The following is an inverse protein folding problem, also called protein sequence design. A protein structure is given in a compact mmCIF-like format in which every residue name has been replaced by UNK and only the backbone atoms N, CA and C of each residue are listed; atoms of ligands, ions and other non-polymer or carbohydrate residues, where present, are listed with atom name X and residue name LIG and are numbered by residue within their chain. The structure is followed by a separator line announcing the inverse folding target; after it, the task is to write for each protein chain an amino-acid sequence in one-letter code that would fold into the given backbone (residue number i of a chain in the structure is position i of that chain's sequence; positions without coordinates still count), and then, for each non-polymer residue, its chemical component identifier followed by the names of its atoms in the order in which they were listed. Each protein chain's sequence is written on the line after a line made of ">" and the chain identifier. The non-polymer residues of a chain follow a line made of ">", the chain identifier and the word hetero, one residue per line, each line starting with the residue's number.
data_IF_406384967560
#
_entry.id   IF_406384967560
#
_cell.length_a   1.000
_cell.length_b   1.000
_cell.length_c   1.000
_cell.angle_alpha   90.00
_cell.angle_beta   90.00
_cell.angle_gamma   90.00
#
_symmetry.space_group_name_H-M   'P 1'
#
loop_
_entity.id
_entity.type
_entity.pdbx_description
1 polymer ?
#
# COMPACT_ATOMS: atom_id res chain seq x y z
N UNK A 1 56.15 -150.35 51.79
CA UNK A 1 56.55 -151.62 51.82
C UNK A 1 55.92 -151.85 50.08
N UNK A 2 56.49 -152.38 48.92
CA UNK A 2 56.01 -152.94 47.67
C UNK A 2 55.21 -153.85 47.93
N UNK A 3 53.63 -153.17 47.67
CA UNK A 3 52.57 -155.18 48.20
C UNK A 3 52.90 -155.78 46.44
N UNK A 4 53.51 -156.79 46.24
CA UNK A 4 53.78 -157.77 44.96
C UNK A 4 52.43 -157.86 44.86
N UNK A 5 51.82 -157.52 43.28
CA UNK A 5 51.12 -158.18 42.94
C UNK A 5 50.89 -159.16 42.71
N UNK A 6 50.01 -160.30 43.12
CA UNK A 6 49.74 -161.56 41.95
C UNK A 6 49.38 -161.88 40.54
N UNK A 7 50.01 -161.72 39.76
CA UNK A 7 48.86 -161.72 38.18
C UNK A 7 48.40 -163.14 38.38
N UNK A 8 47.53 -162.92 37.27
CA UNK A 8 46.74 -163.96 37.10
C UNK A 8 47.60 -165.53 35.92
N UNK A 9 47.62 -166.63 36.04
CA UNK A 9 48.19 -167.27 35.00
C UNK A 9 47.02 -168.29 34.06
N UNK A 10 47.33 -167.70 32.93
CA UNK A 10 46.68 -168.23 31.74
C UNK A 10 47.29 -169.43 30.73
N UNK A 11 47.04 -169.90 29.85
CA UNK A 11 46.95 -170.98 29.56
C UNK A 11 49.32 -171.68 28.69
N UNK A 12 49.38 -170.42 28.93
CA UNK A 12 50.83 -170.15 28.59
C UNK A 12 51.59 -168.76 29.18
N UNK A 13 51.43 -168.73 30.64
CA UNK A 13 51.70 -167.33 30.74
C UNK A 13 51.24 -166.63 31.81
N UNK A 14 51.68 -165.57 32.39
CA UNK A 14 50.93 -164.50 33.23
C UNK A 14 50.35 -163.25 32.16
N UNK A 15 48.54 -163.20 32.48
CA UNK A 15 47.94 -162.12 31.94
C UNK A 15 48.71 -161.20 31.61
N UNK A 16 48.96 -160.60 30.57
CA UNK A 16 49.97 -159.47 30.01
C UNK A 16 49.06 -158.09 30.58
N UNK A 17 47.64 -158.24 30.38
CA UNK A 17 46.95 -156.89 30.48
C UNK A 17 46.99 -156.54 32.22
N UNK A 18 47.05 -157.73 33.18
CA UNK A 18 47.88 -157.32 34.45
C UNK A 18 48.46 -156.67 34.73
N UNK A 19 49.66 -157.69 33.74
CA UNK A 19 51.37 -156.98 33.97
C UNK A 19 51.39 -155.46 33.48
N UNK A 20 50.58 -155.27 32.83
CA UNK A 20 51.03 -153.86 32.29
C UNK A 20 50.46 -152.70 32.62
N UNK A 21 49.40 -153.15 33.46
CA UNK A 21 48.93 -152.31 34.39
C UNK A 21 49.39 -152.03 35.09
N UNK A 22 50.18 -152.97 36.25
CA UNK A 22 50.96 -152.89 37.06
C UNK A 22 52.69 -152.32 37.35
N UNK A 23 52.87 -152.45 35.81
CA UNK A 23 53.90 -151.98 35.39
C UNK A 23 53.47 -150.22 35.32
N UNK A 24 52.59 -149.71 34.47
CA UNK A 24 52.40 -148.76 34.47
C UNK A 24 52.17 -147.97 35.53
N UNK A 25 51.47 -148.40 36.61
CA UNK A 25 51.55 -148.30 38.14
C UNK A 25 52.34 -147.77 38.95
N UNK A 26 53.42 -148.82 38.51
CA UNK A 26 54.80 -148.61 39.52
C UNK A 26 55.51 -147.54 38.57
N UNK A 27 55.76 -147.08 37.05
CA UNK A 27 55.76 -146.34 36.86
C UNK A 27 55.64 -144.62 37.00
N UNK A 28 54.15 -144.64 36.89
CA UNK A 28 53.19 -143.85 37.69
C UNK A 28 54.20 -143.14 39.33
N UNK A 29 53.96 -144.30 40.50
CA UNK A 29 54.40 -144.02 41.32
C UNK A 29 56.08 -143.81 41.40
N UNK A 30 56.39 -144.27 40.75
CA UNK A 30 58.36 -143.74 40.26
C UNK A 30 58.37 -142.37 39.70
N UNK A 31 57.73 -142.16 38.84
CA UNK A 31 57.30 -140.16 38.72
C UNK A 31 56.72 -139.75 39.85
N UNK A 32 55.80 -139.89 40.31
CA UNK A 32 55.10 -139.38 41.55
C UNK A 32 56.59 -139.26 42.24
N UNK A 33 57.08 -139.71 43.26
CA UNK A 33 58.28 -140.10 43.76
C UNK A 33 59.12 -138.93 43.32
N UNK A 34 59.50 -139.30 41.84
CA UNK A 34 60.32 -138.07 41.51
C UNK A 34 60.19 -136.78 41.63
N UNK A 35 58.33 -136.55 40.95
CA UNK A 35 57.95 -134.75 41.80
C UNK A 35 58.54 -134.53 42.75
N UNK A 36 57.81 -135.71 43.72
CA UNK A 36 57.86 -134.90 44.98
C UNK A 36 59.84 -135.04 45.65
N UNK A 37 60.33 -135.64 45.23
CA UNK A 37 61.40 -135.21 45.58
C UNK A 37 61.98 -134.08 45.16
N UNK A 38 61.73 -133.91 43.91
CA UNK A 38 62.03 -132.33 43.19
C UNK A 38 61.48 -131.33 43.98
N UNK A 39 60.15 -131.63 44.46
CA UNK A 39 59.31 -130.09 45.38
C UNK A 39 60.35 -130.44 46.14
N UNK A 40 60.67 -131.27 47.32
CA UNK A 40 61.34 -131.13 48.41
C UNK A 40 62.58 -130.47 48.13
N UNK A 41 63.67 -130.81 47.21
CA UNK A 41 64.93 -130.15 47.11
C UNK A 41 64.63 -128.44 46.36
N UNK A 42 63.67 -128.33 45.99
CA UNK A 42 63.30 -126.91 45.73
C UNK A 42 62.85 -125.95 47.24
N UNK A 43 62.10 -126.81 48.07
CA UNK A 43 61.54 -126.08 49.45
C UNK A 43 63.12 -126.49 50.31
N UNK A 44 63.84 -127.35 50.06
CA UNK A 44 65.24 -126.89 50.91
C UNK A 44 66.01 -125.87 50.57
N UNK A 45 65.93 -125.62 49.20
CA UNK A 45 67.00 -124.64 48.80
C UNK A 45 66.29 -123.10 49.09
N UNK A 46 65.03 -123.00 48.87
CA UNK A 46 64.11 -122.05 49.17
C UNK A 46 64.38 -121.34 51.14
N UNK A 47 64.74 -122.20 51.81
CA UNK A 47 64.78 -122.37 53.11
C UNK A 47 66.42 -121.78 53.31
N UNK A 48 67.11 -122.19 52.89
CA UNK A 48 68.69 -122.13 52.72
C UNK A 48 68.81 -120.55 52.61
N UNK A 49 67.95 -120.28 51.33
CA UNK A 49 67.85 -119.09 51.17
C UNK A 49 67.58 -117.88 51.86
N UNK A 50 66.44 -118.28 52.66
CA UNK A 50 66.11 -117.40 53.81
C UNK A 50 66.71 -117.05 54.67
N UNK A 51 67.38 -118.22 54.80
CA UNK A 51 68.69 -118.33 56.63
C UNK A 51 70.03 -117.52 55.92
N UNK A 52 70.48 -117.07 54.51
CA UNK A 52 71.08 -116.67 54.49
C UNK A 52 71.01 -115.05 54.79
N UNK A 53 69.81 -114.87 53.67
CA UNK A 53 69.22 -113.17 54.35
C UNK A 53 68.82 -113.10 55.58
N UNK A 54 68.63 -113.69 56.43
CA UNK A 54 68.14 -113.42 58.11
C UNK A 54 69.59 -113.09 58.63
N UNK A 55 70.90 -113.63 58.10
CA UNK A 55 72.15 -113.79 58.92
C UNK A 55 72.88 -112.28 58.26
N UNK A 56 72.78 -111.90 56.88
CA UNK A 56 73.34 -110.58 56.61
C UNK A 56 72.65 -109.32 56.68
N UNK A 57 71.20 -109.48 56.93
CA UNK A 57 70.22 -108.37 58.07
C UNK A 57 70.35 -108.17 59.80
N UNK A 58 70.59 -109.64 60.18
CA UNK A 58 71.32 -109.41 61.28
C UNK A 58 72.86 -108.55 61.74
N UNK A 59 73.64 -109.08 60.78
CA UNK A 59 74.99 -108.11 60.59
C UNK A 59 75.03 -107.21 59.95
N UNK A 60 74.28 -106.22 59.54
CA UNK A 60 73.64 -104.99 59.26
C UNK A 60 73.15 -104.24 60.64
N UNK A 61 72.11 -105.00 61.11
CA UNK A 61 71.83 -104.44 62.72
C UNK A 61 72.96 -103.88 63.47
N UNK A 62 73.76 -105.27 64.01
CA UNK A 62 74.85 -105.41 64.95
C UNK A 62 75.82 -104.00 64.17
N UNK A 63 75.70 -103.63 63.20
CA UNK A 63 77.29 -102.81 62.73
C UNK A 63 76.45 -101.36 63.02
N UNK A 64 74.79 -101.00 62.98
CA UNK A 64 74.37 -100.16 63.27
C UNK A 64 74.42 -99.86 64.70
N UNK A 65 74.00 -100.36 65.69
CA UNK A 65 74.07 -100.51 66.84
C UNK A 65 75.41 -100.13 67.25
N UNK A 66 76.46 -100.78 67.35
CA UNK A 66 77.75 -100.33 67.36
C UNK A 66 78.21 -98.64 66.86
N UNK A 67 77.74 -97.97 66.01
CA UNK A 67 77.72 -96.55 65.34
C UNK A 67 77.08 -95.77 66.20
N UNK A 68 76.05 -96.49 66.83
CA UNK A 68 75.41 -95.36 68.14
C UNK A 68 75.22 -95.58 69.13
N UNK A 69 76.57 -96.40 69.54
CA UNK A 69 76.97 -96.50 70.93
C UNK A 69 78.14 -95.27 71.04
N UNK A 70 78.94 -95.77 69.78
CA UNK A 70 80.57 -94.47 70.01
C UNK A 70 79.83 -92.97 69.52
N UNK A 71 78.67 -93.12 69.57
CA UNK A 71 78.07 -91.46 69.43
C UNK A 71 77.62 -91.09 70.63
N UNK A 72 77.70 -91.78 71.71
CA UNK A 72 76.76 -91.47 73.03
C UNK A 72 77.96 -90.87 73.72
N UNK A 73 79.46 -90.96 73.69
CA UNK A 73 80.24 -90.70 74.62
C UNK A 73 80.32 -89.03 74.74
N UNK A 74 80.22 -88.48 73.60
CA UNK A 74 80.40 -86.98 73.31
C UNK A 74 79.02 -86.36 74.25
N UNK A 75 78.88 -85.76 75.59
CA UNK A 75 78.33 -84.45 75.82
C UNK A 75 78.91 -83.74 75.96
N UNK A 76 77.78 -82.52 74.87
CA UNK A 76 78.63 -81.07 74.37
C UNK A 76 78.37 -80.11 75.81
N UNK A 77 79.69 -79.64 76.09
CA UNK A 77 79.96 -78.74 76.75
C UNK A 77 80.18 -77.30 76.13
N UNK A 78 79.80 -76.53 77.26
CA UNK A 78 79.12 -75.05 77.20
C UNK A 78 79.76 -74.01 76.43
N UNK A 79 80.89 -74.25 75.75
CA UNK A 79 81.69 -73.63 74.45
C UNK A 79 80.41 -74.05 73.17
N UNK A 80 80.36 -75.28 73.83
CA UNK A 80 78.92 -75.44 72.23
C UNK A 80 77.89 -75.03 72.18
N UNK A 81 77.07 -74.67 73.18
CA UNK A 81 75.91 -73.78 73.83
C UNK A 81 75.87 -72.53 73.33
N UNK A 82 77.44 -71.69 73.69
CA UNK A 82 77.92 -70.64 73.23
C UNK A 82 77.99 -70.17 71.59
N UNK A 83 78.54 -71.26 70.76
CA UNK A 83 78.90 -71.39 69.48
C UNK A 83 77.34 -71.81 68.77
N UNK A 84 76.60 -72.22 69.53
CA UNK A 84 75.03 -72.48 68.91
C UNK A 84 74.29 -71.07 68.87
N UNK A 85 74.80 -70.26 70.12
CA UNK A 85 73.66 -69.50 70.34
C UNK A 85 74.13 -68.16 69.45
N UNK A 86 75.23 -68.30 69.06
CA UNK A 86 75.93 -67.17 68.26
C UNK A 86 75.56 -67.93 66.51
N UNK A 87 75.38 -69.30 66.50
CA UNK A 87 74.71 -69.10 64.97
C UNK A 87 73.19 -69.03 64.95
N UNK A 88 72.24 -69.29 66.02
CA UNK A 88 71.13 -68.71 65.90
C UNK A 88 70.61 -66.76 65.78
N UNK A 89 71.66 -66.60 66.54
CA UNK A 89 71.85 -64.95 66.23
C UNK A 89 72.17 -64.54 65.25
N UNK A 90 73.01 -65.12 64.32
CA UNK A 90 73.90 -65.08 63.04
C UNK A 90 72.43 -65.49 61.74
N UNK A 91 72.03 -66.09 62.25
CA UNK A 91 70.59 -67.07 61.51
C UNK A 91 69.66 -65.84 61.48
N UNK A 92 69.39 -65.04 62.75
CA UNK A 92 68.06 -64.52 62.62
C UNK A 92 68.62 -62.90 62.14
N UNK A 93 70.03 -62.60 62.36
CA UNK A 93 70.06 -61.61 61.55
C UNK A 93 70.09 -61.35 59.99
N UNK A 94 70.42 -63.15 59.29
CA UNK A 94 70.34 -63.01 58.13
C UNK A 94 68.63 -62.83 57.55
N UNK A 95 68.21 -63.84 58.37
CA UNK A 95 66.38 -64.06 58.01
C UNK A 95 65.90 -62.59 58.58
N UNK A 96 66.28 -61.69 58.99
CA UNK A 96 65.72 -60.02 59.39
C UNK A 96 66.39 -59.13 58.30
N UNK A 97 67.16 -59.47 57.89
CA UNK A 97 67.63 -58.47 56.44
C UNK A 97 67.30 -59.31 55.34
N UNK A 98 67.23 -60.54 54.87
CA UNK A 98 66.25 -61.02 53.87
C UNK A 98 64.61 -60.13 54.00
N UNK A 99 63.77 -60.56 55.41
CA UNK A 99 62.72 -60.30 55.53
C UNK A 99 63.07 -58.35 54.91
N UNK A 100 64.10 -57.65 55.66
CA UNK A 100 63.85 -56.51 55.05
C UNK A 100 63.97 -56.41 53.68
N UNK A 101 64.63 -57.04 53.02
CA UNK A 101 65.27 -56.58 51.71
C UNK A 101 63.66 -57.02 50.68
N UNK A 102 63.22 -58.26 51.29
CA UNK A 102 61.61 -58.58 50.48
C UNK A 102 60.99 -57.61 50.87
N UNK A 103 60.80 -57.01 51.97
CA UNK A 103 59.76 -56.02 52.01
C UNK A 103 59.64 -54.51 50.96
N UNK A 104 61.59 -54.28 51.40
CA UNK A 104 61.89 -53.46 50.08
C UNK A 104 60.95 -53.65 49.29
N UNK A 105 61.71 -54.84 48.67
CA UNK A 105 61.33 -55.25 46.82
C UNK A 105 59.80 -55.30 46.79
N UNK A 106 59.27 -56.06 47.58
CA UNK A 106 57.63 -55.91 47.66
C UNK A 106 57.05 -54.36 47.54
N UNK A 107 57.58 -53.34 48.30
CA UNK A 107 57.03 -51.50 48.59
C UNK A 107 57.33 -50.97 47.13
N UNK A 108 58.61 -51.72 46.53
CA UNK A 108 59.18 -50.50 45.29
C UNK A 108 58.53 -51.43 44.33
N UNK A 109 57.81 -52.88 44.27
CA UNK A 109 56.92 -53.16 43.36
C UNK A 109 55.32 -52.57 43.25
N UNK A 110 55.03 -52.58 44.42
CA UNK A 110 53.39 -52.02 44.54
C UNK A 110 53.30 -50.18 44.26
N UNK A 111 54.45 -49.73 44.66
CA UNK A 111 54.93 -47.92 44.40
C UNK A 111 54.60 -47.97 42.98
N UNK A 112 55.84 -48.92 42.07
CA UNK A 112 55.99 -48.89 40.27
C UNK A 112 54.79 -49.30 39.56
N UNK A 113 54.25 -50.46 40.42
CA UNK A 113 52.31 -51.12 39.91
C UNK A 113 51.56 -49.36 40.03
N UNK A 114 51.32 -49.25 41.02
CA UNK A 114 50.52 -48.00 41.52
C UNK A 114 51.05 -46.25 40.75
N UNK A 115 52.49 -46.61 40.24
CA UNK A 115 52.59 -44.68 39.05
C UNK A 115 52.25 -45.56 38.23
N UNK A 116 52.68 -46.90 37.50
CA UNK A 116 52.65 -46.73 36.25
C UNK A 116 51.11 -47.11 35.94
N UNK A 117 49.88 -47.59 37.12
CA UNK A 117 48.42 -47.53 36.90
C UNK A 117 47.78 -45.94 36.87
N UNK A 118 48.39 -45.20 37.58
CA UNK A 118 48.47 -43.45 37.61
C UNK A 118 48.52 -42.81 36.24
N UNK A 119 49.67 -43.37 36.09
CA UNK A 119 49.85 -42.42 34.78
C UNK A 119 49.59 -43.30 33.17
N UNK A 120 48.67 -44.47 33.00
CA UNK A 120 47.95 -44.88 32.65
C UNK A 120 46.90 -44.43 32.45
N UNK A 121 45.63 -44.26 33.46
CA UNK A 121 44.68 -43.10 33.79
C UNK A 121 44.63 -41.61 33.69
N UNK A 122 45.80 -41.15 34.21
CA UNK A 122 46.21 -40.05 33.10
C UNK A 122 46.22 -39.59 32.11
N UNK A 123 47.01 -40.68 31.43
CA UNK A 123 47.12 -40.91 29.60
C UNK A 123 45.60 -40.99 29.19
N UNK A 124 44.63 -41.77 29.66
CA UNK A 124 43.83 -42.13 29.22
C UNK A 124 42.71 -40.51 29.30
N UNK A 125 42.94 -40.13 30.60
CA UNK A 125 41.62 -39.16 30.87
C UNK A 125 41.97 -37.76 29.87
N UNK A 126 43.66 -37.47 29.35
CA UNK A 126 44.19 -36.79 28.64
C UNK A 126 43.54 -36.97 27.11
N UNK A 127 43.42 -38.01 27.24
CA UNK A 127 43.24 -38.47 25.54
C UNK A 127 41.53 -38.28 25.48
N UNK A 128 41.04 -38.71 26.10
CA UNK A 128 38.96 -38.70 26.47
C UNK A 128 39.03 -36.89 26.32
N UNK A 129 39.99 -36.50 27.12
CA UNK A 129 39.22 -34.62 26.97
C UNK A 129 39.65 -34.01 25.70
N UNK A 130 40.97 -34.66 25.08
CA UNK A 130 41.01 -33.77 23.71
C UNK A 130 40.11 -34.27 22.36
N UNK A 131 39.75 -35.74 22.81
CA UNK A 131 38.95 -35.79 21.68
C UNK A 131 37.38 -35.28 22.10
N UNK A 132 37.06 -34.89 23.45
CA UNK A 132 35.89 -34.09 23.86
C UNK A 132 36.09 -32.99 23.39
N UNK A 133 36.55 -32.35 23.71
CA UNK A 133 37.58 -31.01 22.96
C UNK A 133 37.11 -30.97 21.61
N UNK A 134 37.67 -31.46 20.62
CA UNK A 134 38.01 -31.81 19.70
C UNK A 134 36.55 -32.24 18.73
N UNK A 135 35.84 -32.84 19.25
CA UNK A 135 33.82 -33.02 19.11
C UNK A 135 33.67 -32.01 19.44
N UNK A 136 33.67 -31.42 20.21
CA UNK A 136 32.77 -29.94 21.00
C UNK A 136 33.01 -28.93 19.70
N UNK A 137 34.52 -28.77 19.44
CA UNK A 137 34.88 -28.11 18.44
C UNK A 137 34.64 -28.02 16.82
N UNK A 138 34.57 -29.22 16.52
CA UNK A 138 33.96 -29.43 15.28
C UNK A 138 32.35 -29.16 15.24
N UNK A 139 31.44 -29.39 16.34
CA UNK A 139 30.31 -29.12 16.30
C UNK A 139 29.86 -28.35 16.63
N UNK A 140 30.39 -27.19 16.91
CA UNK A 140 30.30 -25.36 17.08
C UNK A 140 30.76 -25.43 15.70
N UNK A 141 31.61 -25.32 15.06
CA UNK A 141 32.33 -24.66 14.00
C UNK A 141 30.88 -25.48 12.90
N UNK A 142 29.84 -26.82 12.68
CA UNK A 142 29.30 -26.72 11.65
C UNK A 142 28.06 -25.78 12.21
N UNK A 143 27.88 -25.73 13.55
CA UNK A 143 26.58 -24.96 14.07
C UNK A 143 26.94 -23.28 13.89
N UNK A 144 28.09 -22.94 13.58
CA UNK A 144 28.63 -21.50 13.30
C UNK A 144 28.51 -21.48 11.65
N UNK A 145 28.45 -22.76 11.01
CA UNK A 145 28.66 -22.81 9.45
C UNK A 145 26.75 -22.41 9.08
N UNK A 146 26.15 -23.46 9.70
CA UNK A 146 24.95 -23.38 9.34
C UNK A 146 23.97 -22.26 9.82
N UNK A 147 24.20 -21.63 11.33
CA UNK A 147 23.76 -19.97 10.98
C UNK A 147 24.15 -19.49 10.19
N UNK A 148 25.25 -19.04 9.82
CA UNK A 148 26.17 -17.95 9.07
C UNK A 148 24.98 -18.58 7.11
N UNK A 149 24.89 -19.42 6.80
CA UNK A 149 24.30 -19.78 6.06
C UNK A 149 22.60 -19.29 5.97
N UNK A 150 22.19 -19.87 7.30
CA UNK A 150 20.88 -19.51 7.28
C UNK A 150 20.46 -17.91 7.82
N UNK A 151 21.36 -16.95 8.16
CA UNK A 151 21.48 -15.69 8.27
C UNK A 151 21.90 -14.98 6.12
N UNK A 152 22.98 -15.48 5.71
CA UNK A 152 23.03 -15.16 4.46
C UNK A 152 21.70 -15.50 3.57
N UNK A 153 20.94 -16.69 3.85
CA UNK A 153 19.71 -17.03 3.44
C UNK A 153 18.40 -15.99 3.68
N UNK A 154 18.63 -15.72 4.72
CA UNK A 154 17.16 -14.70 5.18
C UNK A 154 17.66 -13.38 4.90
N UNK A 155 19.00 -12.77 4.39
CA UNK A 155 19.47 -11.57 3.86
C UNK A 155 19.02 -11.61 2.25
N UNK A 156 19.50 -12.44 2.01
CA UNK A 156 19.36 -12.68 0.24
C UNK A 156 17.50 -12.86 -0.10
N UNK A 157 16.78 -13.30 1.16
CA UNK A 157 15.37 -13.00 0.65
C UNK A 157 14.87 -11.81 1.05
N UNK A 158 15.46 -11.47 2.25
CA UNK A 158 15.27 -10.23 2.45
C UNK A 158 15.42 -9.01 1.43
N UNK A 159 16.36 -8.86 0.43
CA UNK A 159 16.59 -8.26 -0.59
C UNK A 159 16.23 -8.29 -1.84
N UNK A 160 15.91 -9.91 -1.72
CA UNK A 160 15.28 -9.68 -3.40
C UNK A 160 13.75 -9.54 -3.06
N UNK A 161 13.24 -9.45 -1.64
CA UNK A 161 11.59 -8.76 -1.36
C UNK A 161 11.98 -7.29 -1.22
N UNK A 162 12.50 -6.77 -1.05
CA UNK A 162 12.95 -5.10 -1.08
C UNK A 162 12.88 -4.96 -1.97
N UNK A 163 14.12 -5.62 -3.35
CA UNK A 163 13.71 -5.43 -4.78
C UNK A 163 12.73 -4.95 -5.43
N UNK A 164 11.85 -6.19 -5.21
CA UNK A 164 10.54 -6.77 -6.10
C UNK A 164 9.33 -5.76 -5.42
N UNK A 165 9.19 -5.20 -4.07
CA UNK A 165 8.29 -4.38 -3.34
C UNK A 165 8.95 -2.34 -3.88
N UNK A 166 10.24 -2.47 -4.21
CA UNK A 166 10.39 -1.10 -5.06
C UNK A 166 9.96 -1.08 -6.62
N UNK A 167 10.13 -2.37 -7.00
CA UNK A 167 9.90 -2.52 -8.91
C UNK A 167 8.21 -2.17 -8.56
N UNK A 168 7.13 -2.99 -7.87
CA UNK A 168 5.91 -2.83 -7.64
C UNK A 168 5.33 -1.17 -7.52
N UNK A 169 6.42 -0.57 -6.16
CA UNK A 169 6.13 0.84 -6.15
C UNK A 169 6.54 1.83 -7.51
N UNK A 170 7.21 1.44 -7.82
CA UNK A 170 7.94 2.18 -9.20
C UNK A 170 6.77 1.96 -10.11
N UNK A 171 6.62 0.99 -10.49
CA UNK A 171 5.07 0.56 -11.79
C UNK A 171 4.02 1.31 -11.12
N UNK A 172 3.21 0.83 -9.68
CA UNK A 172 2.46 1.52 -9.74
C UNK A 172 2.23 3.33 -9.96
N UNK A 173 3.45 3.78 -9.47
CA UNK A 173 3.70 5.29 -9.32
C UNK A 173 3.80 5.70 -10.87
N UNK A 174 4.67 4.77 -11.54
CA UNK A 174 4.58 5.28 -13.01
C UNK A 174 2.74 5.24 -13.65
N UNK A 175 2.67 4.05 -13.54
CA UNK A 175 1.05 3.82 -14.05
C UNK A 175 0.04 5.15 -13.74
N UNK A 176 0.27 5.58 -12.05
CA UNK A 176 -0.35 6.92 -11.43
C UNK A 176 -0.03 8.39 -12.68
N UNK A 177 1.24 8.26 -12.84
CA UNK A 177 1.70 9.14 -13.22
C UNK A 177 1.32 9.55 -14.93
N UNK A 178 1.53 8.32 -15.61
CA UNK A 178 0.48 8.27 -17.08
C UNK A 178 -0.44 8.65 -17.06
N UNK A 179 -1.48 7.86 -16.02
CA UNK A 179 -3.00 8.57 -16.01
C UNK A 179 -2.97 9.58 -15.38
N UNK A 180 -2.48 10.65 -14.84
CA UNK A 180 -2.87 11.62 -14.43
C UNK A 180 -2.36 12.87 -15.87
N UNK A 181 -0.84 12.14 -16.86
CA UNK A 181 -0.68 12.93 -17.70
C UNK A 181 -1.83 13.04 -18.65
N UNK A 182 -2.56 11.48 -19.05
CA UNK A 182 -3.38 11.53 -19.59
C UNK A 182 -4.69 12.34 -19.34
N UNK A 183 -5.16 12.27 -18.35
CA UNK A 183 -6.04 12.78 -17.82
C UNK A 183 -6.09 14.42 -18.00
N UNK A 184 -4.93 15.05 -17.78
CA UNK A 184 -4.77 16.21 -18.03
C UNK A 184 -4.66 16.56 -19.48
N UNK A 185 -3.83 15.75 -20.39
CA UNK A 185 -4.06 15.76 -22.26
C UNK A 185 -5.31 16.06 -22.62
N UNK A 186 -6.13 15.14 -21.71
CA UNK A 186 -8.01 14.85 -22.06
C UNK A 186 -8.92 16.22 -21.55
N UNK A 187 -8.10 17.09 -19.88
CA UNK A 187 -8.56 18.28 -19.72
C UNK A 187 -8.40 19.22 -20.78
N UNK A 188 -7.19 19.30 -20.79
CA UNK A 188 -6.75 20.74 -22.15
C UNK A 188 -7.43 20.21 -23.43
N UNK A 189 -7.40 19.05 -23.85
CA UNK A 189 -8.42 18.90 -25.19
C UNK A 189 -9.84 19.60 -24.82
N UNK A 190 -10.27 18.66 -23.93
CA UNK A 190 -11.68 19.33 -23.14
C UNK A 190 -11.85 21.22 -23.28
N UNK A 191 -10.77 21.59 -23.01
CA UNK A 191 -10.96 23.25 -23.11
C UNK A 191 -10.65 23.52 -24.44
N UNK A 192 -10.27 23.23 -25.03
CA UNK A 192 -9.99 23.63 -26.42
C UNK A 192 -11.12 23.63 -26.98
N UNK A 193 -11.65 22.38 -27.07
CA UNK A 193 -13.11 22.22 -27.82
C UNK A 193 -14.38 23.32 -27.01
N UNK A 194 -14.32 22.98 -25.99
CA UNK A 194 -14.99 24.32 -25.01
C UNK A 194 -14.31 25.83 -25.67
N UNK A 195 -13.37 26.39 -25.69
CA UNK A 195 -13.22 27.60 -26.45
C UNK A 195 -13.00 27.69 -27.95
N UNK A 196 -13.01 26.63 -28.66
CA UNK A 196 -13.53 26.93 -30.36
C UNK A 196 -15.31 26.92 -30.17
N UNK A 197 -15.66 25.71 -29.74
CA UNK A 197 -17.22 26.23 -29.97
C UNK A 197 -17.80 27.74 -29.44
N UNK A 198 -16.50 28.09 -28.25
CA UNK A 198 -17.45 29.75 -28.03
C UNK A 198 -17.07 30.37 -29.19
N UNK A 199 -15.88 30.41 -29.11
CA UNK A 199 -15.58 31.36 -30.38
C UNK A 199 -16.30 31.20 -31.46
N UNK A 200 -16.93 30.19 -32.27
CA UNK A 200 -17.80 30.03 -33.66
C UNK A 200 -18.94 30.50 -32.69
N UNK A 201 -19.44 29.93 -31.40
CA UNK A 201 -20.82 30.92 -31.02
C UNK A 201 -20.73 32.72 -31.16
N UNK A 202 -18.96 32.94 -30.54
CA UNK A 202 -19.23 34.50 -30.78
C UNK A 202 -18.86 35.08 -31.95
N UNK A 203 -18.17 34.22 -33.24
CA UNK A 203 -18.05 35.16 -34.17
C UNK A 203 -20.13 34.44 -35.09
N UNK A 204 -20.32 33.72 -34.83
CA UNK A 204 -21.63 33.48 -35.57
C UNK A 204 -22.82 34.88 -34.89
N UNK A 205 -22.82 34.69 -33.80
CA UNK A 205 -23.20 36.10 -33.09
C UNK A 205 -22.72 37.16 -33.43
N UNK A 206 -21.19 37.63 -33.68
CA UNK A 206 -20.91 38.67 -34.12
C UNK A 206 -21.76 39.11 -35.73
N UNK A 207 -21.59 38.13 -36.53
CA UNK A 207 -21.63 38.30 -37.92
C UNK A 207 -23.22 38.05 -38.20
N UNK A 208 -23.38 38.05 -36.92
CA UNK A 208 -25.74 38.17 -36.79
C UNK A 208 -25.70 39.64 -36.37
N UNK A 209 -25.07 40.40 -36.07
CA UNK A 209 -25.49 41.70 -34.90
C UNK A 209 -24.22 42.40 -35.99
N UNK A 210 -23.28 42.16 -37.03
CA UNK A 210 -23.01 42.90 -38.11
C UNK A 210 -23.99 43.02 -39.58
N UNK A 211 -24.52 42.07 -39.80
CA UNK A 211 -25.95 41.83 -40.86
C UNK A 211 -26.93 42.78 -40.02
N UNK A 212 -27.52 42.51 -38.93
CA UNK A 212 -28.54 43.56 -38.39
C UNK A 212 -28.10 45.18 -38.17
N UNK A 213 -27.29 45.43 -38.08
CA UNK A 213 -26.74 46.92 -38.27
C UNK A 213 -25.91 47.11 -39.41
N UNK A 214 -25.87 46.63 -40.31
CA UNK A 214 -25.81 46.97 -41.85
C UNK A 214 -27.47 47.25 -42.62
N UNK A 215 -28.12 46.20 -42.34
CA UNK A 215 -29.58 46.50 -42.59
C UNK A 215 -29.99 47.66 -42.02
N UNK A 216 -29.94 48.34 -40.71
CA UNK A 216 -29.99 49.21 -40.15
C UNK A 216 -29.82 50.58 -40.48
N UNK A 217 -28.55 50.45 -41.04
CA UNK A 217 -27.90 51.74 -41.88
C UNK A 217 -29.05 51.65 -42.96
N UNK A 218 -28.79 50.64 -43.89
CA UNK A 218 -29.09 50.66 -45.18
C UNK A 218 -30.72 51.18 -45.24
N UNK A 219 -31.55 50.91 -44.27
CA UNK A 219 -32.81 51.26 -43.94
C UNK A 219 -32.86 52.84 -43.37
N UNK A 220 -32.03 53.54 -42.71
CA UNK A 220 -31.49 54.84 -42.37
C UNK A 220 -31.25 55.70 -43.39
N UNK A 221 -30.15 55.09 -44.56
CA UNK A 221 -29.79 55.83 -45.96
C UNK A 221 -31.05 56.02 -46.70
N UNK A 222 -31.70 54.92 -46.68
CA UNK A 222 -33.15 54.56 -47.87
C UNK A 222 -34.14 55.79 -47.24
N UNK A 223 -34.18 56.01 -45.56
CA UNK A 223 -35.23 56.89 -45.03
C UNK A 223 -34.59 58.48 -45.21
N UNK A 224 -33.56 58.75 -44.95
CA UNK A 224 -32.76 59.85 -45.38
C UNK A 224 -32.80 60.13 -47.15
N UNK A 225 -33.26 59.32 -47.56
CA UNK A 225 -33.17 59.43 -49.10
C UNK A 225 -34.76 59.56 -49.66
N UNK A 226 -35.38 59.26 -48.75
CA UNK A 226 -37.05 59.29 -48.79
C UNK A 226 -37.36 61.12 -47.96
N UNK A 227 -36.70 61.35 -47.05
CA UNK A 227 -36.74 62.52 -46.96
C UNK A 227 -36.47 63.35 -47.31
N UNK A 228 -35.19 63.68 -48.20
CA UNK A 228 -34.69 64.45 -49.44
C UNK A 228 -35.53 65.03 -50.63
N UNK A 229 -36.42 63.58 -50.81
CA UNK A 229 -37.44 63.36 -51.89
C UNK A 229 -38.62 64.31 -51.25
N UNK A 230 -39.05 63.48 -49.93
CA UNK A 230 -40.34 64.67 -49.73
C UNK A 230 -39.99 66.16 -49.41
N UNK A 231 -38.82 66.54 -49.01
CA UNK A 231 -38.66 67.88 -48.75
C UNK A 231 -37.97 68.66 -50.00
N UNK A 232 -37.26 68.23 -51.35
CA UNK A 232 -37.08 68.78 -52.47
C UNK A 232 -38.85 68.73 -52.99
N UNK A 233 -40.05 67.37 -53.05
CA UNK A 233 -41.50 67.87 -53.62
C UNK A 233 -41.75 69.19 -53.10
N UNK A 234 -41.83 68.85 -51.66
CA UNK A 234 -42.46 70.00 -50.75
C UNK A 234 -41.52 71.74 -51.10
N UNK A 235 -40.57 71.69 -51.72
CA UNK A 235 -40.38 72.69 -51.46
C UNK A 235 -40.44 72.93 -53.13
N UNK A 236 -40.37 72.12 -53.95
CA UNK A 236 -40.92 72.80 -55.53
C UNK A 236 -42.20 73.26 -55.04
N UNK A 237 -43.38 72.44 -54.16
CA UNK A 237 -44.60 72.70 -54.09
C UNK A 237 -44.99 73.76 -53.59
N UNK A 238 -44.09 74.06 -52.33
CA UNK A 238 -44.03 75.65 -51.89
C UNK A 238 -43.89 76.44 -53.18
N UNK A 239 -42.55 76.61 -53.72
CA UNK A 239 -42.49 77.38 -54.52
C UNK A 239 -43.48 77.50 -55.82
N UNK A 240 -44.25 76.48 -56.39
CA UNK A 240 -44.88 76.47 -57.35
C UNK A 240 -46.43 77.49 -56.19
N UNK A 241 -46.69 76.71 -55.60
CA UNK A 241 -47.96 77.93 -54.71
C UNK A 241 -47.32 79.12 -54.73
N UNK A 242 -46.32 79.93 -54.14
CA UNK A 242 -45.64 80.77 -54.48
C UNK A 242 -45.94 81.69 -55.44
N UNK A 243 -45.17 80.72 -56.67
CA UNK A 243 -45.47 81.70 -58.11
C UNK A 243 -47.05 81.83 -58.03
N UNK A 244 -48.06 80.93 -57.91
CA UNK A 244 -49.45 81.19 -58.50
C UNK A 244 -49.79 82.04 -57.55
N UNK A 245 -49.99 81.76 -56.10
CA UNK A 245 -50.07 83.10 -55.34
C UNK A 245 -49.75 84.61 -55.83
N UNK A 246 -48.75 84.67 -56.31
CA UNK A 246 -47.42 85.90 -56.63
C UNK A 246 -48.60 86.59 -58.12
N UNK A 247 -48.59 85.10 -58.74
CA UNK A 247 -49.36 85.58 -60.10
C UNK A 247 -50.93 85.96 -60.08
N UNK A 248 -51.93 85.14 -59.25
CA UNK A 248 -52.81 86.03 -58.24
C UNK A 248 -52.26 87.07 -57.64
N UNK A 249 -51.63 87.67 -57.06
CA UNK A 249 -51.48 89.09 -56.81
C UNK A 249 -50.99 89.75 -57.60
N UNK A 250 -50.47 89.85 -58.90
CA UNK A 250 -50.62 90.22 -59.96
C UNK A 250 -51.65 90.83 -60.62
N UNK A 251 -51.94 89.30 -60.94
CA UNK A 251 -53.61 89.38 -61.36
C UNK A 251 -54.82 90.82 -61.03
N UNK A 252 -54.74 90.25 -59.01
CA UNK A 252 -55.28 91.19 -58.20
C UNK A 252 -54.97 92.85 -58.41
N UNK A 253 -53.91 92.88 -58.45
CA UNK A 253 -53.46 94.41 -58.72
C UNK A 253 -53.65 95.08 -60.06
N UNK A 254 -53.44 94.41 -61.06
CA UNK A 254 -53.85 94.38 -62.40
C UNK A 254 -55.33 94.96 -62.76
N UNK A 255 -56.42 94.23 -62.42
CA UNK A 255 -57.30 93.85 -62.15
C UNK A 255 -58.52 95.83 -61.24
N UNK A 256 -57.42 95.65 -59.87
CA UNK A 256 -57.60 96.50 -59.68
C UNK A 256 -57.24 97.69 -59.85
N UNK A 257 -56.15 97.75 -60.92
CA UNK A 257 -55.56 98.95 -61.47
C UNK A 257 -57.17 99.38 -62.85
N UNK A 258 -57.47 98.45 -63.38
CA UNK A 258 -58.39 98.23 -64.27
C UNK A 258 -59.55 98.92 -63.87
N UNK A 259 -59.88 98.26 -62.88
CA UNK A 259 -61.17 99.08 -62.42
C UNK A 259 -60.57 100.09 -61.55
N UNK A 260 -59.52 100.60 -61.09
CA UNK A 260 -59.71 102.34 -61.02
C UNK A 260 -59.48 102.99 -61.87
N UNK A 261 -58.92 102.64 -63.52
CA UNK A 261 -58.47 102.70 -64.89
C UNK A 261 -60.47 103.71 -65.38
N UNK A 262 -61.28 102.22 -65.08
CA UNK A 262 -62.63 102.16 -65.51
C UNK A 262 -63.65 103.27 -64.97
N UNK A 263 -63.04 103.25 -63.38
CA UNK A 263 -63.79 103.95 -62.30
C UNK A 263 -63.18 105.69 -63.09
N UNK A 264 -62.17 105.85 -63.00
CA UNK A 264 -61.39 107.18 -63.34
C UNK A 264 -62.20 107.36 -64.49
N UNK A 265 -61.83 106.81 -65.84
CA UNK A 265 -62.76 107.25 -66.99
C UNK A 265 -64.12 107.40 -66.90
N UNK A 266 -65.43 106.59 -66.19
CA UNK A 266 -66.50 106.76 -65.86
C UNK A 266 -66.39 108.56 -65.23
N UNK A 267 -65.83 108.52 -64.11
CA UNK A 267 -65.82 109.78 -63.28
C UNK A 267 -65.42 110.83 -64.00
N UNK A 268 -64.36 110.90 -65.36
CA UNK A 268 -64.00 111.31 -66.20
C UNK A 268 -64.98 112.08 -66.95
N UNK A 269 -65.97 110.79 -67.55
CA UNK A 269 -67.24 111.05 -68.83
C UNK A 269 -68.24 111.83 -67.51
N UNK A 270 -68.52 111.47 -66.21
CA UNK A 270 -69.51 112.19 -65.56
C UNK A 270 -69.06 113.39 -65.66
N UNK A 271 -68.00 114.06 -65.09
CA UNK A 271 -67.18 115.43 -64.97
C UNK A 271 -67.39 115.83 -65.98
N UNK A 272 -66.95 115.62 -67.12
CA UNK A 272 -67.04 115.65 -68.82
C UNK A 272 -68.97 116.12 -68.94
N UNK A 273 -69.56 115.42 -68.66
CA UNK A 273 -71.04 115.32 -68.76
C UNK A 273 -71.83 116.44 -67.91
N UNK A 274 -70.84 116.62 -66.15
CA UNK A 274 -71.33 117.51 -65.23
C UNK A 274 -70.87 118.71 -66.15
N UNK A 275 -69.80 118.94 -66.87
CA UNK A 275 -69.30 120.34 -67.26
C UNK A 275 -70.29 120.70 -68.82
N UNK A 276 -70.78 119.78 -69.31
CA UNK A 276 -71.54 119.87 -70.65
C UNK A 276 -72.92 120.68 -70.40
N UNK A 277 -73.38 119.93 -68.69
CA UNK A 277 -74.95 120.33 -68.48
C UNK A 277 -74.39 121.86 -67.58
N UNK A 278 -73.22 122.32 -67.20
CA UNK A 278 -72.79 123.22 -66.57
C UNK A 278 -72.77 124.24 -67.58
N UNK A 279 -71.99 124.10 -68.70
CA UNK A 279 -72.41 124.60 -69.76
C UNK A 279 -73.21 125.01 -70.88
N UNK A 280 -74.27 123.57 -70.87
CA UNK A 280 -75.66 123.79 -71.62
C UNK A 280 -76.46 124.81 -70.09
N UNK A 281 -76.79 124.57 -69.39
CA UNK A 281 -77.00 125.21 -68.24
C UNK A 281 -76.17 126.67 -68.28
N UNK A 282 -74.91 127.45 -68.64
CA UNK A 282 -74.44 129.10 -69.09
C UNK A 282 -75.19 129.20 -70.57
N UNK A 283 -75.43 128.00 -71.35
CA UNK A 283 -75.89 128.90 -72.58
C UNK A 283 -77.36 129.09 -72.36
N UNK A 284 -78.15 128.54 -71.58
CA UNK A 284 -79.64 128.94 -71.02
C UNK A 284 -79.58 129.91 -70.35
N UNK A 285 -78.70 130.22 -69.29
CA UNK A 285 -78.40 131.15 -68.66
C UNK A 285 -78.33 132.73 -69.29
N UNK A 286 -77.68 132.34 -70.60
CA UNK A 286 -77.20 133.70 -71.65
C UNK A 286 -78.38 133.96 -72.67
N UNK A 287 -79.34 132.99 -72.91
CA UNK A 287 -80.51 133.40 -73.42
C UNK A 287 -81.72 133.59 -72.61
N UNK A 288 -81.76 133.00 -70.92
CA UNK A 288 -82.38 133.67 -70.23
C UNK A 288 -82.05 135.09 -70.04
N UNK A 289 -80.39 135.93 -70.01
CA UNK A 289 -80.51 136.76 -69.45
C UNK A 289 -81.23 138.15 -70.79
N UNK A 290 -81.35 137.34 -72.38
CA UNK A 290 -81.60 137.89 -73.49
C UNK A 290 -83.62 138.36 -73.65
N UNK A 291 -83.51 137.06 -72.43
CA UNK A 291 -85.53 137.08 -72.40
C UNK A 291 -85.60 137.70 -71.26
N UNK A 292 -84.89 138.28 -70.24
CA UNK A 292 -84.93 138.40 -69.22
C UNK A 292 -84.88 140.41 -69.56
N UNK A 293 -84.50 140.55 -70.46
CA UNK A 293 -84.41 142.16 -70.83
C UNK A 293 -85.46 142.28 -71.89
N UNK A 294 -86.80 141.38 -71.52
CA UNK A 294 -88.15 141.59 -72.38
C UNK A 294 -89.16 141.13 -71.55
N UNK A 295 -89.04 140.62 -70.34
CA UNK A 295 -89.57 140.54 -69.12
C UNK A 295 -89.35 141.22 -67.61
N UNK A 296 -88.69 142.46 -67.98
CA UNK A 296 -88.86 143.59 -66.69
C UNK A 296 -90.24 143.86 -66.98
N UNK A 297 -91.55 142.74 -65.96
CA UNK A 297 -92.53 143.24 -65.32
C UNK A 297 -93.07 141.94 -64.43
N UNK A 298 -93.51 142.25 -62.95
CA UNK A 298 -94.21 141.49 -62.12
C UNK A 298 -93.03 140.46 -61.07
N UNK A 299 -92.57 141.02 -60.64
CA UNK A 299 -92.44 140.78 -58.63
C UNK A 299 -92.59 139.60 -58.27
N UNK A 300 -91.61 138.85 -58.00
CA UNK A 300 -90.55 139.22 -56.64
C UNK A 300 -91.27 139.49 -55.37
N UNK A 301 -91.66 138.25 -54.60
CA UNK A 301 -91.75 138.11 -53.14
C UNK A 301 -92.65 136.88 -53.04
N UNK A 302 -92.26 136.18 -51.77
CA UNK A 302 -92.02 136.37 -50.81
C UNK A 302 -91.11 135.39 -50.24
N UNK A 303 -89.70 135.83 -49.78
CA UNK A 303 -88.60 134.93 -49.02
C UNK A 303 -89.29 134.46 -47.47
N UNK A 304 -88.98 133.52 -47.01
CA UNK A 304 -88.84 133.28 -45.00
C UNK A 304 -89.54 132.39 -44.71
N UNK A 305 -89.42 131.93 -43.71
CA UNK A 305 -90.00 130.43 -42.82
C UNK A 305 -89.78 129.43 -43.60
N UNK A 306 -88.30 128.25 -42.99
CA UNK A 306 -87.96 127.79 -41.84
C UNK A 306 -89.53 127.18 -40.62
N UNK A 307 -88.69 126.17 -40.04
CA UNK A 307 -89.35 124.96 -38.96
C UNK A 307 -89.73 124.03 -39.37
N UNK A 308 -89.26 122.71 -38.88
CA UNK A 308 -89.58 121.91 -38.82
C UNK A 308 -91.26 121.01 -39.17
N UNK A 309 -91.21 119.07 -39.00
CA UNK A 309 -89.83 118.76 -38.09
C UNK A 309 -90.71 117.01 -38.19
N UNK A 310 -89.70 115.99 -37.93
CA UNK A 310 -90.47 114.91 -37.46
C UNK A 310 -90.69 113.32 -38.11
N UNK A 311 -90.21 112.19 -38.06
CA UNK A 311 -89.57 111.50 -37.57
C UNK A 311 -89.31 110.10 -37.40
N UNK A 312 -88.37 109.22 -36.82
CA UNK A 312 -88.30 107.77 -36.02
C UNK A 312 -87.39 107.38 -37.23
N UNK A 313 -86.16 106.08 -36.38
CA UNK A 313 -85.54 106.42 -35.44
C UNK A 313 -85.09 104.81 -34.81
N UNK A 314 -83.28 104.94 -34.31
CA UNK A 314 -82.96 103.87 -33.79
C UNK A 314 -81.92 102.77 -34.71
N UNK A 315 -80.80 101.95 -34.23
CA UNK A 315 -79.80 102.16 -33.45
C UNK A 315 -78.94 101.41 -33.54
N UNK A 316 -77.39 101.36 -32.79
CA UNK A 316 -76.39 100.65 -32.66
C UNK A 316 -75.25 100.38 -33.65
N UNK A 317 -73.91 101.07 -33.77
CA UNK A 317 -72.69 101.08 -32.81
C UNK A 317 -72.30 99.48 -32.37
N UNK A 318 -71.15 99.49 -33.25
CA UNK A 318 -69.37 100.00 -32.71
C UNK A 318 -68.76 99.48 -31.32
N UNK A 319 -67.44 99.07 -31.22
CA UNK A 319 -66.26 98.99 -32.39
C UNK A 319 -65.24 98.19 -31.73
N UNK A 320 -63.80 98.23 -32.28
CA UNK A 320 -62.40 97.73 -32.32
C UNK A 320 -62.26 96.40 -31.22
N UNK A 321 -61.07 95.55 -31.75
CA UNK A 321 -59.98 95.48 -31.68
C UNK A 321 -58.94 95.38 -30.75
N UNK A 322 -58.27 94.49 -30.35
CA UNK A 322 -56.85 93.83 -30.07
C UNK A 322 -56.40 93.89 -28.49
N UNK A 323 -55.54 92.93 -28.28
CA UNK A 323 -53.88 92.72 -27.40
C UNK A 323 -54.22 92.69 -25.81
N UNK A 324 -53.71 91.70 -25.15
CA UNK A 324 -53.11 91.74 -23.70
C UNK A 324 -53.61 91.52 -22.12
N UNK A 325 -53.39 90.30 -22.26
CA UNK A 325 -52.52 90.18 -20.92
C UNK A 325 -52.92 90.24 -19.74
N UNK A 326 -52.54 89.12 -18.55
CA UNK A 326 -52.16 89.16 -16.71
C UNK A 326 -53.45 88.94 -15.88
N UNK A 327 -53.35 87.68 -15.47
CA UNK A 327 -53.05 87.82 -13.97
C UNK A 327 -55.15 88.02 -13.06
N UNK A 328 -55.56 87.31 -11.98
CA UNK A 328 -54.78 86.39 -10.99
C UNK A 328 -55.74 85.74 -10.04
N UNK A 329 -55.41 84.85 -9.34
CA UNK A 329 -56.17 84.65 -7.59
C UNK A 329 -57.64 84.01 -7.93
N UNK A 330 -58.24 83.05 -7.61
CA UNK A 330 -58.23 81.87 -6.13
C UNK A 330 -59.11 80.55 -6.28
N UNK A 331 -58.21 79.65 -5.76
CA UNK A 331 -58.86 78.81 -4.66
C UNK A 331 -60.09 77.86 -5.15
N UNK A 332 -60.45 76.33 -4.07
CA UNK A 332 -59.36 75.87 -2.95
C UNK A 332 -60.30 74.55 -3.29
N UNK A 333 -58.81 73.15 -2.49
CA UNK A 333 -58.91 71.97 -2.87
C UNK A 333 -59.88 71.09 -2.69
N UNK A 334 -59.87 69.87 -2.88
CA UNK A 334 -58.89 68.71 -2.13
C UNK A 334 -58.61 67.34 -2.86
N UNK A 335 -57.28 66.42 -2.16
CA UNK A 335 -57.37 65.06 -2.58
C UNK A 335 -57.06 65.02 -4.15
N UNK A 336 -56.19 63.23 -4.55
CA UNK A 336 -55.24 62.88 -3.32
C UNK A 336 -54.15 62.31 -4.71
N UNK A 337 -53.00 61.91 -4.27
CA UNK A 337 -52.30 61.32 -5.02
C UNK A 337 -52.12 59.75 -4.91
N UNK A 338 -51.27 59.03 -5.91
CA UNK A 338 -50.33 58.05 -5.77
C UNK A 338 -50.54 57.09 -7.02
N UNK A 339 -49.49 57.73 -8.33
CA UNK A 339 -49.34 56.27 -9.11
C UNK A 339 -47.63 56.02 -9.57
N UNK A 340 -47.10 55.01 -9.79
CA UNK A 340 -45.72 54.38 -9.70
C UNK A 340 -45.16 55.40 -10.33
N UNK A 341 -43.20 54.94 -10.18
CA UNK A 341 -42.46 54.65 -11.16
C UNK A 341 -41.95 53.46 -10.90
N UNK A 342 -41.69 52.95 -12.46
CA UNK A 342 -40.86 51.64 -12.30
C UNK A 342 -40.10 51.50 -12.96
N UNK A 343 -38.78 51.12 -12.11
CA UNK A 343 -37.17 50.79 -13.07
C UNK A 343 -36.14 50.22 -12.22
N UNK A 344 -36.36 48.42 -12.88
CA UNK A 344 -35.21 47.60 -13.25
C UNK A 344 -34.34 47.62 -12.73
N UNK A 345 -33.70 46.60 -11.40
CA UNK A 345 -31.95 45.92 -11.65
C UNK A 345 -30.94 46.61 -10.48
N UNK A 346 -30.29 46.12 -10.37
CA UNK A 346 -29.37 44.91 -9.93
C UNK A 346 -29.12 44.23 -8.39
N UNK A 347 -28.64 42.88 -8.78
CA UNK A 347 -27.85 41.98 -7.86
C UNK A 347 -28.22 41.58 -6.53
N UNK A 348 -27.70 40.05 -6.34
CA UNK A 348 -27.10 39.47 -5.21
C UNK A 348 -28.08 39.30 -4.10
N UNK A 349 -28.42 37.69 -3.13
CA UNK A 349 -27.92 36.49 -4.32
C UNK A 349 -28.57 35.49 -3.03
N UNK A 350 -29.02 33.99 -3.18
CA UNK A 350 -29.02 33.62 -2.62
C UNK A 350 -28.21 32.44 -1.94
N UNK A 351 -28.12 32.23 -0.59
CA UNK A 351 -27.23 31.18 -0.10
C UNK A 351 -28.51 29.99 0.54
N UNK A 352 -28.54 28.99 -0.62
CA UNK A 352 -29.05 27.98 -0.29
C UNK A 352 -27.98 27.01 1.14
N UNK A 353 -28.91 27.22 2.44
CA UNK A 353 -28.10 26.12 2.71
C UNK A 353 -28.60 24.81 2.77
N UNK A 354 -28.26 23.83 1.80
CA UNK A 354 -28.20 22.36 1.73
C UNK A 354 -27.77 21.83 2.50
N UNK A 355 -28.11 20.67 3.43
CA UNK A 355 -26.99 19.95 4.07
C UNK A 355 -26.58 18.93 3.36
N UNK A 356 -25.06 19.00 3.89
CA UNK A 356 -24.69 17.71 3.41
C UNK A 356 -24.12 16.78 4.46
N UNK A 357 -24.77 16.14 4.87
CA UNK A 357 -24.33 14.28 5.64
C UNK A 357 -22.83 14.30 5.49
N UNK A 358 -22.15 14.44 6.58
CA UNK A 358 -20.63 13.50 6.20
C UNK A 358 -21.20 12.41 7.02
N UNK A 359 -21.22 11.01 6.45
CA UNK A 359 -20.91 9.47 7.01
C UNK A 359 -19.75 9.79 7.09
N UNK A 360 -19.49 9.61 8.64
CA UNK A 360 -18.48 8.55 9.31
C UNK A 360 -17.93 7.88 9.08
N UNK A 361 -17.50 7.36 8.00
CA UNK A 361 -16.95 5.53 7.65
C UNK A 361 -15.44 5.67 8.49
N UNK A 362 -15.98 5.26 9.99
CA UNK A 362 -14.73 4.64 10.61
C UNK A 362 -14.61 3.67 10.76
N UNK A 363 -14.54 2.80 9.56
CA UNK A 363 -13.25 1.82 9.50
C UNK A 363 -12.58 0.92 10.77
N UNK A 364 -12.71 -0.06 10.85
CA UNK A 364 -12.24 -0.74 12.35
C UNK A 364 -10.70 -1.11 11.87
N UNK A 365 -9.77 -0.75 12.16
CA UNK A 365 -8.24 -0.92 12.33
C UNK A 365 -8.26 -1.75 13.35
N UNK A 366 -8.41 -3.30 12.49
CA UNK A 366 -7.79 -4.61 13.68
C UNK A 366 -6.36 -4.77 13.72
N UNK A 367 -5.96 -4.24 15.04
CA UNK A 367 -4.31 -4.31 15.25
C UNK A 367 -4.55 -5.48 15.78
N UNK A 368 -3.51 -6.66 15.12
CA UNK A 368 -3.38 -7.25 15.44
C UNK A 368 -2.63 -7.63 17.04
N UNK A 369 -3.01 -8.26 18.13
CA UNK A 369 -2.66 -8.27 18.87
C UNK A 369 -1.45 -9.70 19.04
N UNK A 370 -0.27 -10.47 18.09
CA UNK A 370 1.08 -11.04 18.56
C UNK A 370 1.30 -11.54 20.01
N UNK A 371 0.59 -11.99 20.53
CA UNK A 371 0.55 -13.41 21.36
C UNK A 371 2.11 -13.33 22.27
N UNK A 372 2.27 -12.22 23.67
CA UNK A 372 3.34 -12.35 24.29
C UNK A 372 2.63 -12.33 26.13
N UNK A 373 2.04 -13.46 26.26
CA UNK A 373 1.44 -13.69 27.48
C UNK A 373 2.12 -15.28 28.03
N UNK A 374 2.60 -16.13 27.52
CA UNK A 374 2.61 -17.49 27.54
C UNK A 374 4.10 -18.02 28.63
N UNK A 375 4.89 -16.71 29.01
CA UNK A 375 5.73 -16.59 30.44
C UNK A 375 4.93 -16.33 32.00
N UNK A 376 4.31 -16.80 32.50
CA UNK A 376 4.19 -16.82 33.65
C UNK A 376 3.44 -18.40 34.43
N UNK A 377 3.96 -19.51 33.85
CA UNK A 377 3.41 -20.87 34.56
C UNK A 377 4.21 -22.08 35.15
N UNK A 378 5.44 -21.82 34.99
CA UNK A 378 6.35 -22.90 35.29
C UNK A 378 7.46 -21.95 36.45
N UNK A 379 7.24 -22.06 37.55
CA UNK A 379 7.92 -21.82 38.58
C UNK A 379 7.42 -22.33 40.03
N UNK A 380 6.85 -23.78 40.08
CA UNK A 380 6.06 -24.60 41.35
C UNK A 380 6.28 -25.82 41.12
N UNK A 381 7.36 -26.82 41.34
CA UNK A 381 7.59 -27.94 41.29
C UNK A 381 9.25 -28.28 41.57
N UNK A 382 9.41 -28.74 42.85
CA UNK A 382 10.89 -28.93 42.99
C UNK A 382 11.38 -29.97 43.13
N UNK A 383 13.03 -30.28 43.34
CA UNK A 383 13.14 -31.44 44.01
C UNK A 383 14.17 -30.69 45.50
N UNK A 384 13.66 -30.95 46.76
CA UNK A 384 14.68 -32.04 47.48
C UNK A 384 15.80 -32.69 46.92
#
# INVERSE_FOLDING_TARGET
>A
MIQIPGFRTVLRGYDPTEVDRAIGDLCKARDQARAEAADAALSLNKAQAAIAQLEEQLSGYRARLAKLESAKEETPAFSDIGARIGRMLALAEDESNELRQRAQAEADRVTNEAIAEAEQMTGNADRHSRDVISKADTEAARILEAAKRQADEIVDYADREAVARREEAEAVYEAHRARAAAAAAEFEQNLAERRDKANVEFETQSAGHEQAISKLRERHDNLELEAEQLLSGAKEQAELTMKAAREEAIQHVASARATAVKIRRESERELEAAVARRDSINARLANLRQMLATLDNTNSTLADRLAELKNGDGEGEEVSTDATDATDATDTVVEAATEDPEVVNVEQAAEDAEAADEESDLEQTEIIEVDQASRKKVSSRGHQ
#
